data_IF_096242835751
#
_entry.id   IF_096242835751
#
_cell.length_a   1.000
_cell.length_b   1.000
_cell.length_c   1.000
_cell.angle_alpha   90.00
_cell.angle_beta   90.00
_cell.angle_gamma   90.00
#
_symmetry.space_group_name_H-M   'P 1'
#
loop_
_entity.id
_entity.type
_entity.pdbx_description
1 polymer ?
#
# COMPACT_ATOMS: atom_id res chain seq x y z
N UNK A 1 15.18 6.03 -21.21
CA UNK A 1 14.31 6.99 -21.50
C UNK A 1 13.57 7.85 -21.29
N UNK A 2 12.79 7.46 -19.78
CA UNK A 2 11.74 7.62 -19.17
C UNK A 2 11.56 8.93 -18.39
N UNK A 3 12.45 9.20 -18.02
CA UNK A 3 13.26 10.70 -17.04
C UNK A 3 12.18 11.93 -18.26
N UNK A 4 11.97 11.92 -19.02
CA UNK A 4 11.76 12.78 -20.08
C UNK A 4 10.53 13.16 -20.45
N UNK A 5 9.65 11.88 -20.07
CA UNK A 5 8.16 12.53 -20.15
C UNK A 5 7.83 13.20 -19.16
N UNK A 6 8.02 12.94 -17.83
CA UNK A 6 7.20 13.67 -16.89
C UNK A 6 7.85 15.23 -16.88
N UNK A 7 9.17 15.89 -17.66
CA UNK A 7 9.49 16.80 -17.43
C UNK A 7 8.39 18.02 -18.47
N UNK A 8 7.08 17.45 -19.19
CA UNK A 8 6.18 18.72 -19.95
C UNK A 8 4.99 18.21 -19.08
N UNK A 9 4.73 17.80 -18.30
CA UNK A 9 3.22 17.24 -17.59
C UNK A 9 2.84 18.19 -16.76
N UNK A 10 1.89 19.07 -16.98
CA UNK A 10 1.07 19.98 -15.90
C UNK A 10 -0.20 19.14 -14.94
N UNK A 11 -0.24 19.98 -13.97
CA UNK A 11 -1.01 19.76 -12.77
C UNK A 11 -2.35 19.60 -13.98
N UNK A 12 -2.66 20.32 -14.14
CA UNK A 12 -3.90 19.79 -15.25
C UNK A 12 -4.16 19.10 -16.22
N UNK A 13 -3.30 18.70 -16.64
CA UNK A 13 -2.64 17.85 -17.63
C UNK A 13 -2.71 16.30 -16.72
N UNK A 14 -2.15 16.06 -15.93
CA UNK A 14 -2.44 15.07 -14.63
C UNK A 14 -4.23 15.22 -14.24
N UNK A 15 -4.56 15.60 -13.78
CA UNK A 15 -6.09 15.63 -13.68
C UNK A 15 -7.13 15.39 -14.66
N UNK A 16 -6.68 15.37 -15.77
CA UNK A 16 -7.56 15.08 -17.33
C UNK A 16 -6.75 13.72 -17.58
N UNK A 17 -5.68 12.97 -16.91
CA UNK A 17 -5.15 11.87 -17.94
C UNK A 17 -5.69 10.48 -16.15
N UNK A 18 -5.20 11.42 -15.09
CA UNK A 18 -5.27 10.11 -14.25
C UNK A 18 -6.79 9.76 -13.76
N UNK A 19 -7.01 8.77 -13.62
CA UNK A 19 -8.24 7.85 -13.60
C UNK A 19 -8.64 7.38 -12.28
N UNK A 20 -7.00 6.67 -11.55
CA UNK A 20 -7.30 6.00 -10.54
C UNK A 20 -5.93 6.59 -9.41
N UNK A 21 -5.93 6.46 -8.04
CA UNK A 21 -5.02 6.67 -7.19
C UNK A 21 -5.01 5.26 -6.72
N UNK A 22 -3.42 4.86 -7.11
CA UNK A 22 -3.06 3.07 -5.67
C UNK A 22 -2.39 3.69 -4.55
N UNK A 23 -2.77 3.32 -3.39
CA UNK A 23 -2.02 4.22 -2.19
C UNK A 23 -1.61 2.65 -1.62
N UNK A 24 -0.86 2.38 -0.91
CA UNK A 24 0.21 0.96 -1.07
C UNK A 24 0.93 1.16 0.47
N UNK A 25 0.91 0.73 1.40
CA UNK A 25 2.01 0.99 2.95
C UNK A 25 1.83 0.21 3.67
N UNK A 26 2.58 -0.70 4.84
CA UNK A 26 2.53 -1.71 5.98
C UNK A 26 1.14 -1.77 6.65
N UNK A 27 0.76 -2.67 6.36
CA UNK A 27 -0.86 -2.55 7.02
C UNK A 27 -1.26 -2.01 8.74
N UNK A 28 0.18 -1.93 9.40
CA UNK A 28 0.71 -2.53 10.76
C UNK A 28 1.55 -1.00 10.94
N UNK A 29 1.48 -0.21 10.14
CA UNK A 29 2.06 1.10 10.38
C UNK A 29 2.25 2.05 11.99
N UNK A 30 2.67 2.86 12.11
CA UNK A 30 2.64 3.75 13.19
C UNK A 30 1.72 4.37 13.34
N UNK A 31 0.58 4.13 14.42
CA UNK A 31 -0.61 4.67 14.89
C UNK A 31 -1.58 3.86 14.17
N UNK A 32 -1.65 2.69 12.72
CA UNK A 32 -2.42 2.09 12.45
C UNK A 32 -3.55 1.93 12.96
N UNK A 33 -4.73 2.27 12.78
CA UNK A 33 -6.37 1.81 13.35
C UNK A 33 -7.06 1.76 12.66
N UNK A 34 -8.04 0.61 12.27
CA UNK A 34 -8.65 0.25 11.39
C UNK A 34 -10.28 -0.02 12.23
N UNK A 35 -11.12 1.74 12.44
CA UNK A 35 -12.08 1.40 13.75
C UNK A 35 -13.69 1.71 12.62
N UNK A 36 -14.48 0.48 12.99
CA UNK A 36 -15.75 0.84 12.25
C UNK A 36 -16.68 1.69 12.70
N UNK A 37 -17.92 2.23 12.20
CA UNK A 37 -18.79 3.10 12.28
C UNK A 37 -19.23 2.88 14.21
N UNK A 38 -18.88 2.31 14.64
CA UNK A 38 -19.39 1.82 16.25
C UNK A 38 -17.55 2.25 16.91
N UNK A 39 -16.74 2.98 16.70
CA UNK A 39 -15.82 2.54 17.05
C UNK A 39 -14.46 1.73 17.73
N UNK A 40 -15.25 0.32 17.37
CA UNK A 40 -14.73 -0.91 17.60
C UNK A 40 -13.69 -0.91 16.65
N UNK A 41 -12.09 -1.20 17.24
CA UNK A 41 -11.23 -1.45 16.57
C UNK A 41 -11.06 -2.96 15.82
N UNK A 42 -11.17 -3.27 14.25
CA UNK A 42 -11.44 -4.45 14.02
C UNK A 42 -9.89 -5.39 14.49
N UNK A 43 -9.88 -6.61 14.14
CA UNK A 43 -8.87 -7.50 14.30
C UNK A 43 -8.55 -7.57 13.01
N UNK A 44 -7.11 -8.23 13.24
CA UNK A 44 -6.14 -8.13 12.29
C UNK A 44 -6.78 -9.29 11.09
N UNK A 45 -7.34 -10.19 11.20
CA UNK A 45 -8.04 -11.30 10.32
C UNK A 45 -9.33 -10.58 9.25
N UNK A 46 -9.82 -9.12 9.88
CA UNK A 46 -10.67 -8.67 8.93
C UNK A 46 -10.52 -7.17 8.80
N UNK A 47 -9.06 -7.01 8.19
CA UNK A 47 -8.70 -5.40 7.34
C UNK A 47 -8.85 -5.68 6.48
N UNK A 48 -9.42 -4.97 5.52
CA UNK A 48 -10.05 -4.80 4.03
C UNK A 48 -8.98 -4.37 3.44
N UNK A 49 -8.51 -5.34 2.35
CA UNK A 49 -7.85 -4.56 1.13
C UNK A 49 -6.05 -5.20 1.67
N UNK A 50 -6.27 -5.75 2.93
CA UNK A 50 -4.89 -6.15 3.13
C UNK A 50 -4.39 -7.19 2.96
N UNK A 51 -2.97 -7.19 2.17
CA UNK A 51 -2.68 -8.83 1.50
C UNK A 51 -1.28 -8.79 1.20
N UNK A 52 -0.28 -9.78 1.88
CA UNK A 52 1.04 -10.04 2.09
C UNK A 52 1.11 -8.86 2.94
N UNK A 53 0.40 -8.57 4.16
CA UNK A 53 1.47 -7.59 4.59
C UNK A 53 1.31 -5.97 4.62
N UNK A 54 0.42 -5.31 3.50
CA UNK A 54 0.44 -4.47 3.28
C UNK A 54 -0.98 -3.74 2.83
N UNK A 55 -1.27 -3.11 2.84
CA UNK A 55 -2.90 -2.43 2.92
C UNK A 55 -2.27 -1.80 1.21
N UNK A 56 -3.69 -1.93 0.46
CA UNK A 56 -3.55 -1.56 -1.07
C UNK A 56 -5.12 -1.14 -1.31
N UNK A 57 -5.40 0.14 -1.08
CA UNK A 57 -6.56 0.91 -2.13
C UNK A 57 -6.11 1.13 -3.23
N UNK A 58 -6.99 1.26 -4.40
CA UNK A 58 -7.41 1.74 -5.61
C UNK A 58 -8.74 2.48 -5.42
N UNK A 59 -8.02 3.80 -5.68
CA UNK A 59 -9.19 4.43 -5.37
C UNK A 59 -9.82 5.89 -7.29
N UNK A 60 -10.98 5.24 -7.45
CA UNK A 60 -11.16 6.06 -8.64
C UNK A 60 -11.60 7.44 -8.28
N UNK A 61 -10.89 8.24 -9.20
CA UNK A 61 -10.55 9.75 -8.71
C UNK A 61 -11.98 10.36 -9.18
N UNK A 62 -12.71 9.89 -10.05
CA UNK A 62 -13.96 10.51 -10.48
C UNK A 62 -15.28 10.27 -9.66
N UNK A 63 -15.34 9.34 -8.79
CA UNK A 63 -16.59 8.48 -7.92
C UNK A 63 -15.59 8.50 -6.68
N UNK A 64 -14.76 8.85 -6.45
CA UNK A 64 -13.48 8.98 -5.55
C UNK A 64 -14.24 7.55 -4.27
N UNK A 65 -14.36 6.28 -4.87
CA UNK A 65 -14.62 5.10 -4.20
C UNK A 65 -13.53 4.06 -4.39
N UNK A 66 -13.19 3.28 -3.66
CA UNK A 66 -12.27 2.32 -3.37
C UNK A 66 -12.89 1.12 -4.46
N UNK A 67 -12.03 0.54 -5.37
CA UNK A 67 -12.07 -0.61 -5.78
C UNK A 67 -12.17 -2.02 -4.78
N UNK A 68 -12.55 -2.67 -5.42
CA UNK A 68 -12.84 -3.98 -4.75
C UNK A 68 -13.49 -3.73 -3.30
N UNK A 69 -13.75 -2.84 -2.32
CA UNK A 69 -14.60 -2.84 -1.58
C UNK A 69 -15.94 -3.25 -1.63
N UNK A 70 -15.93 -4.44 -0.08
CA UNK A 70 -17.39 -5.23 -0.49
C UNK A 70 -17.85 -4.57 0.55
N UNK A 71 -19.63 -4.72 0.60
CA UNK A 71 -20.36 -4.64 1.60
C UNK A 71 -20.28 -5.50 2.73
N UNK A 72 -19.33 -6.50 3.03
CA UNK A 72 -18.67 -7.06 4.27
C UNK A 72 -18.17 -6.62 5.12
N UNK A 73 -17.87 -5.39 4.55
CA UNK A 73 -16.08 -4.85 5.40
C UNK A 73 -16.95 -3.62 6.25
N UNK A 74 -18.41 -2.89 5.51
CA UNK A 74 -18.72 -2.07 6.27
C UNK A 74 -18.41 -0.56 5.89
N UNK A 75 -18.85 0.39 6.85
CA UNK A 75 -18.24 1.64 7.06
C UNK A 75 -16.73 1.33 7.82
N UNK A 76 -15.80 2.53 7.43
CA UNK A 76 -14.65 2.03 7.83
C UNK A 76 -13.73 3.50 8.45
N UNK A 77 -13.15 3.28 9.43
CA UNK A 77 -12.52 4.90 9.54
C UNK A 77 -10.80 4.45 9.44
N UNK A 78 -9.93 4.76 8.56
CA UNK A 78 -8.68 4.43 8.70
C UNK A 78 -7.80 5.30 8.54
N UNK A 79 -7.15 5.03 9.79
CA UNK A 79 -5.92 5.95 10.05
C UNK A 79 -4.96 5.52 10.01
N UNK A 80 -3.38 6.07 9.06
CA UNK A 80 -1.88 5.56 9.97
C UNK A 80 -0.91 6.32 9.91
N UNK A 81 -0.22 6.77 10.57
CA UNK A 81 1.00 7.74 9.96
C UNK A 81 2.41 6.96 9.60
N UNK A 82 2.03 7.41 7.99
CA UNK A 82 2.47 6.56 6.84
C UNK A 82 4.24 7.14 6.71
N UNK A 83 4.67 8.39 7.30
CA UNK A 83 5.88 8.74 7.10
C UNK A 83 7.01 8.02 6.97
N UNK A 84 7.81 7.86 5.66
CA UNK A 84 8.70 7.48 4.98
C UNK A 84 8.39 5.67 4.88
N UNK A 85 6.90 5.44 4.48
CA UNK A 85 6.46 3.99 4.32
C UNK A 85 5.81 4.36 2.90
N UNK A 86 4.93 5.49 2.68
CA UNK A 86 4.33 5.34 1.50
C UNK A 86 4.56 5.14 0.40
N UNK A 87 3.86 4.44 -0.55
CA UNK A 87 3.67 4.65 -2.05
C UNK A 87 2.28 4.98 -2.76
N UNK A 88 2.65 5.80 -3.66
CA UNK A 88 1.45 6.75 -4.46
C UNK A 88 1.37 6.30 -5.64
N UNK A 89 0.58 5.65 -6.57
CA UNK A 89 0.63 5.91 -8.35
C UNK A 89 -0.56 6.36 -8.90
N UNK A 90 -0.50 7.33 -9.68
CA UNK A 90 -1.39 7.77 -10.71
C UNK A 90 -1.44 6.94 -11.66
N UNK A 91 -2.80 6.22 -12.03
CA UNK A 91 -3.00 5.10 -13.09
C UNK A 91 -3.77 6.11 -13.84
N UNK A 92 -3.58 5.51 -15.05
CA UNK A 92 -4.62 5.93 -16.43
C UNK A 92 -6.08 5.14 -16.37
N UNK A 93 -7.14 5.51 -17.26
CA UNK A 93 -8.28 4.81 -17.16
C UNK A 93 -7.82 2.61 -17.49
N UNK A 94 -7.05 2.42 -17.93
CA UNK A 94 -6.44 0.66 -18.31
C UNK A 94 -5.45 0.64 -17.25
N UNK A 95 -5.48 1.21 -15.94
CA UNK A 95 -5.10 1.04 -14.83
C UNK A 95 -3.07 0.42 -15.05
N UNK A 96 -2.88 1.55 -16.53
CA UNK A 96 -1.19 1.63 -16.29
C UNK A 96 -1.04 2.93 -15.15
N UNK A 97 0.34 2.34 -14.85
CA UNK A 97 0.82 3.56 -14.10
C UNK A 97 1.26 4.57 -14.98
N UNK A 98 1.14 5.98 -14.78
CA UNK A 98 1.30 6.72 -15.45
C UNK A 98 2.96 7.70 -14.56
N UNK A 99 2.34 7.90 -13.44
CA UNK A 99 3.85 8.06 -12.86
C UNK A 99 3.27 7.61 -11.24
N UNK A 100 5.01 7.73 -10.18
CA UNK A 100 4.93 7.12 -8.34
C UNK A 100 5.51 8.56 -8.02
N UNK A 101 5.05 8.54 -6.89
CA UNK A 101 5.71 9.41 -5.41
C UNK A 101 6.07 8.01 -4.58
N UNK A 102 6.84 8.57 -3.54
CA UNK A 102 6.76 7.32 -2.41
C UNK A 102 7.19 8.46 -1.02
N UNK A 103 7.28 7.78 0.00
CA UNK A 103 7.43 8.11 1.48
C UNK A 103 6.11 9.61 2.48
N UNK A 104 6.26 10.16 1.62
CA UNK A 104 5.00 11.34 2.35
C UNK A 104 4.07 10.90 1.57
N UNK A 105 3.09 11.12 2.39
CA UNK A 105 1.16 11.69 1.89
C UNK A 105 1.16 12.83 0.77
N UNK A 106 0.55 12.28 -0.01
CA UNK A 106 0.38 14.14 -1.22
C UNK A 106 -1.13 14.15 -0.58
N UNK A 107 -1.12 15.24 0.24
CA UNK A 107 -2.14 15.69 0.97
C UNK A 107 -2.72 16.52 0.61
N UNK A 108 -2.21 17.39 -1.07
CA UNK A 108 -2.78 17.80 -1.60
C UNK A 108 -4.23 16.97 -2.82
N UNK A 109 -4.05 15.67 -2.65
CA UNK A 109 -4.60 14.60 -3.60
C UNK A 109 -5.40 13.57 -2.23
N UNK A 110 -4.84 12.94 -1.47
CA UNK A 110 -4.83 12.77 -0.51
C UNK A 110 -6.05 13.46 0.68
N UNK A 111 -7.00 12.67 1.40
CA UNK A 111 -6.87 13.37 2.58
C UNK A 111 -6.61 13.93 3.67
N UNK A 112 -6.83 14.90 4.49
CA UNK A 112 -6.48 15.63 5.24
C UNK A 112 -5.50 15.88 5.42
N UNK A 113 -5.35 17.52 5.55
CA UNK A 113 -3.57 18.13 5.22
C UNK A 113 -3.11 18.75 6.51
N UNK A 114 -3.57 18.82 7.52
CA UNK A 114 -2.79 19.53 8.47
C UNK A 114 -1.29 18.91 9.50
N UNK A 115 -1.54 17.59 8.95
CA UNK A 115 -0.28 17.03 9.32
C UNK A 115 0.79 17.04 8.55
N UNK A 116 1.17 17.48 7.14
CA UNK A 116 2.55 18.49 6.84
C UNK A 116 2.82 16.22 5.70
N UNK A 117 2.06 15.49 5.70
CA UNK A 117 1.98 14.21 4.91
C UNK A 117 2.66 13.31 5.69
N UNK A 118 2.24 13.51 7.05
CA UNK A 118 2.34 11.89 7.95
C UNK A 118 1.55 11.35 7.72
N UNK A 119 0.48 11.92 7.97
CA UNK A 119 -0.70 10.54 8.21
C UNK A 119 -1.91 10.66 6.90
N UNK A 120 -2.26 9.73 7.30
CA UNK A 120 -3.49 9.26 6.05
C UNK A 120 -4.68 8.68 7.00
N UNK A 121 -5.78 9.30 6.32
CA UNK A 121 -7.15 9.37 7.23
C UNK A 121 -8.34 9.28 6.05
N UNK A 122 -8.56 7.89 5.99
CA UNK A 122 -9.75 8.10 5.00
C UNK A 122 -11.08 7.38 5.86
N UNK A 123 -12.15 8.08 5.27
CA UNK A 123 -13.59 8.09 6.10
C UNK A 123 -14.57 7.11 4.98
N UNK A 124 -14.39 5.74 5.03
CA UNK A 124 -14.77 4.68 3.90
C UNK A 124 -16.13 4.33 4.67
N UNK A 125 -17.37 4.86 3.38
CA UNK A 125 -19.04 4.22 3.66
C UNK A 125 -19.17 2.77 3.44
N UNK A 126 -19.84 2.22 3.65
CA UNK A 126 -20.11 0.82 3.27
C UNK A 126 -19.84 0.59 1.95
N UNK A 127 -20.34 1.05 0.97
CA UNK A 127 -20.51 1.07 -0.83
C UNK A 127 -19.34 1.54 -1.21
N UNK A 128 -18.15 1.76 -0.46
CA UNK A 128 -16.59 1.92 -0.66
C UNK A 128 -16.28 3.33 -0.99
N UNK A 129 -17.23 4.30 -0.55
CA UNK A 129 -17.18 6.17 -1.15
C UNK A 129 -16.35 6.65 -0.09
N UNK A 130 -15.14 7.16 -0.48
CA UNK A 130 -14.45 8.39 0.60
C UNK A 130 -14.90 9.04 0.85
N UNK A 131 -15.85 9.66 2.15
CA UNK A 131 -16.47 10.48 2.52
C UNK A 131 -15.75 11.97 2.54
N UNK A 132 -14.69 12.22 3.00
CA UNK A 132 -13.83 12.91 3.10
C UNK A 132 -12.72 13.39 2.21
N UNK A 133 -13.16 13.52 1.13
CA UNK A 133 -12.48 13.34 -0.70
C UNK A 133 -12.48 14.96 -0.17
N UNK A 134 -11.13 15.45 -1.11
CA UNK A 134 -10.99 16.90 -1.44
C UNK A 134 -12.01 17.06 -2.13
N UNK A 135 -12.55 18.12 -2.06
CA UNK A 135 -13.45 19.10 -3.13
C UNK A 135 -12.35 19.63 -4.32
N UNK A 136 -11.47 20.20 -4.03
CA UNK A 136 -9.95 20.53 -4.96
C UNK A 136 -8.94 19.61 -4.78
N UNK A 137 -8.53 18.28 -5.47
CA UNK A 137 -7.77 17.88 -5.74
C UNK A 137 -6.11 18.52 -6.19
N UNK A 138 -5.47 18.41 -5.41
CA UNK A 138 -4.47 19.00 -6.10
C UNK A 138 -3.10 17.56 -6.34
N UNK A 139 -2.57 17.75 -7.90
CA UNK A 139 -1.79 16.91 -7.94
C UNK A 139 -0.33 17.39 -8.16
N UNK A 140 0.23 18.69 -7.27
CA UNK A 140 1.74 19.33 -7.38
C UNK A 140 2.97 18.46 -6.98
N UNK A 141 2.23 17.75 -5.99
CA UNK A 141 3.37 16.54 -5.51
C UNK A 141 3.67 15.42 -6.01
N UNK A 142 2.78 15.33 -7.23
CA UNK A 142 3.02 13.86 -8.62
C UNK A 142 3.72 14.82 -9.51
N UNK A 143 4.07 16.36 -9.40
CA UNK A 143 4.99 16.92 -10.55
C UNK A 143 6.51 16.98 -10.20
N UNK A 144 6.65 17.63 -9.10
CA UNK A 144 7.90 18.16 -8.53
C UNK A 144 8.72 16.59 -7.50
N UNK A 145 8.18 15.27 -7.33
CA UNK A 145 8.54 14.57 -6.55
C UNK A 145 8.47 13.03 -7.42
N UNK A 146 7.78 12.95 -8.81
CA UNK A 146 7.42 11.91 -9.01
C UNK A 146 8.74 11.47 -10.58
N UNK A 147 8.64 10.25 -10.08
CA UNK A 147 9.19 9.16 -10.58
C UNK A 147 8.82 8.55 -11.88
N UNK A 148 9.23 8.57 -13.49
CA UNK A 148 8.33 7.44 -14.28
C UNK A 148 8.40 6.24 -14.20
N UNK A 149 7.25 5.88 -14.14
CA UNK A 149 7.12 4.20 -13.88
C UNK A 149 7.20 3.59 -15.62
N UNK A 150 8.00 3.21 -16.09
CA UNK A 150 8.71 2.48 -17.32
C UNK A 150 7.67 1.75 -17.69
N UNK A 151 7.55 0.89 -16.60
CA UNK A 151 6.60 -0.35 -16.70
C UNK A 151 6.08 -0.85 -15.21
N UNK A 152 5.01 -1.19 -14.99
CA UNK A 152 4.70 -1.85 -13.59
C UNK A 152 5.06 -3.26 -14.31
N UNK A 153 5.58 -4.41 -14.10
CA UNK A 153 6.16 -5.46 -14.34
C UNK A 153 4.60 -6.31 -13.91
N UNK A 154 3.82 -6.60 -14.22
CA UNK A 154 2.19 -7.10 -14.10
C UNK A 154 2.89 -8.86 -14.83
N UNK A 155 3.81 -8.91 -15.02
CA UNK A 155 4.41 -10.08 -15.71
C UNK A 155 5.77 -10.50 -14.99
N UNK A 156 5.54 -10.22 -13.87
CA UNK A 156 5.97 -11.30 -12.99
C UNK A 156 5.02 -12.35 -12.31
N UNK A 157 5.09 -13.24 -13.62
CA UNK A 157 4.58 -14.79 -13.08
C UNK A 157 5.18 -14.69 -12.15
N UNK A 158 4.68 -15.24 -10.99
CA UNK A 158 5.19 -15.69 -9.90
C UNK A 158 5.48 -17.12 -10.54
N UNK A 159 6.87 -17.16 -10.64
CA UNK A 159 7.51 -18.33 -10.78
C UNK A 159 6.87 -19.43 -9.56
N UNK A 160 6.62 -20.25 -9.47
CA UNK A 160 6.50 -20.61 -8.13
C UNK A 160 8.06 -21.70 -7.73
N UNK A 161 8.40 -20.46 -6.57
CA UNK A 161 9.48 -21.21 -6.15
C UNK A 161 9.23 -21.92 -5.15
N UNK A 162 8.45 -22.86 -5.29
CA UNK A 162 7.77 -24.11 -4.34
C UNK A 162 8.62 -25.03 -4.66
N UNK A 163 10.00 -25.69 -5.86
CA UNK A 163 10.80 -26.17 -5.56
C UNK A 163 12.17 -25.46 -5.67
N UNK A 164 12.31 -24.51 -5.66
CA UNK A 164 13.53 -23.80 -5.30
C UNK A 164 14.12 -23.86 -4.25
N UNK A 165 14.87 -24.96 -3.43
CA UNK A 165 15.26 -25.48 -2.30
C UNK A 165 16.92 -24.41 -2.38
N UNK A 166 16.16 -23.22 -1.34
CA UNK A 166 17.91 -22.18 -1.05
C UNK A 166 18.41 -22.45 0.25
N UNK A 167 19.76 -23.45 0.06
CA UNK A 167 20.20 -23.40 1.16
C UNK A 167 21.16 -22.17 1.79
N UNK A 168 20.69 -21.68 2.65
CA UNK A 168 21.05 -20.55 3.52
C UNK A 168 22.26 -21.06 4.79
N UNK A 169 23.33 -21.05 5.39
CA UNK A 169 24.06 -21.19 6.27
C UNK A 169 22.81 -19.86 7.60
N UNK A 170 23.04 -20.42 8.43
CA UNK A 170 22.37 -19.28 9.43
C UNK A 170 22.84 -17.70 9.80
N UNK A 171 24.04 -17.83 9.77
CA UNK A 171 24.59 -16.35 9.63
C UNK A 171 24.44 -15.49 8.36
N UNK A 172 23.89 -16.04 7.05
CA UNK A 172 23.63 -15.63 6.09
C UNK A 172 22.34 -15.15 5.92
N UNK A 173 21.27 -16.60 6.72
CA UNK A 173 19.80 -16.07 7.13
C UNK A 173 19.85 -14.96 7.51
N UNK A 174 20.02 -15.09 8.79
CA UNK A 174 20.00 -13.69 9.60
C UNK A 174 20.68 -12.56 8.84
N UNK A 175 21.89 -12.51 8.25
CA UNK A 175 22.28 -11.30 7.83
C UNK A 175 21.44 -10.61 6.50
N UNK A 176 20.75 -11.37 6.25
CA UNK A 176 19.03 -10.99 4.98
C UNK A 176 18.14 -10.67 6.15
N UNK A 177 17.59 -11.59 7.27
CA UNK A 177 16.49 -10.97 7.74
C UNK A 177 16.90 -9.56 8.62
N UNK A 178 17.72 -9.52 8.87
CA UNK A 178 17.84 -8.41 9.71
C UNK A 178 18.16 -6.95 9.48
N UNK A 179 18.03 -7.20 7.51
CA UNK A 179 17.70 -5.80 6.78
C UNK A 179 16.30 -5.90 6.31
N UNK A 180 15.23 -6.34 6.48
CA UNK A 180 14.18 -6.74 6.24
C UNK A 180 13.08 -5.60 7.15
N UNK A 181 12.32 -4.80 6.59
CA UNK A 181 11.45 -4.40 8.05
C UNK A 181 10.43 -5.22 8.84
N UNK A 182 10.57 -4.89 9.81
CA UNK A 182 10.26 -5.78 10.99
C UNK A 182 8.77 -6.53 10.84
N UNK A 183 8.11 -6.57 10.53
CA UNK A 183 7.07 -7.56 9.78
C UNK A 183 7.20 -8.35 9.32
N UNK A 184 8.51 -8.17 7.70
CA UNK A 184 9.12 -9.30 7.57
C UNK A 184 9.45 -10.36 8.11
N UNK A 185 10.48 -9.34 9.17
CA UNK A 185 11.43 -10.09 10.41
C UNK A 185 10.67 -11.40 10.89
N UNK A 186 9.58 -10.71 11.36
CA UNK A 186 8.63 -11.46 12.51
C UNK A 186 7.94 -12.86 11.73
N UNK A 187 7.71 -13.09 10.41
CA UNK A 187 6.39 -13.31 9.82
C UNK A 187 7.85 -14.68 9.60
N UNK A 188 8.82 -14.87 8.93
CA UNK A 188 10.04 -15.12 8.53
C UNK A 188 10.28 -15.74 9.55
N UNK A 189 10.54 -15.23 10.79
CA UNK A 189 10.47 -15.68 12.19
C UNK A 189 9.75 -16.70 12.73
N UNK A 190 8.49 -16.84 13.07
CA UNK A 190 7.27 -17.82 12.95
C UNK A 190 7.29 -18.56 11.94
N UNK A 191 7.60 -18.75 11.05
CA UNK A 191 7.67 -19.69 9.72
C UNK A 191 9.03 -20.25 10.16
N UNK A 192 10.55 -19.89 10.21
CA UNK A 192 11.24 -20.80 10.85
C UNK A 192 11.09 -21.83 12.06
N UNK A 193 10.53 -21.14 13.11
CA UNK A 193 9.96 -21.49 14.44
C UNK A 193 9.19 -22.92 13.95
N UNK A 194 8.70 -22.86 13.14
CA UNK A 194 7.32 -23.80 12.87
C UNK A 194 8.05 -24.98 12.32
N UNK A 195 8.78 -24.78 11.01
CA UNK A 195 9.70 -25.60 10.25
C UNK A 195 10.44 -26.79 11.15
N UNK A 196 11.11 -26.04 12.20
CA UNK A 196 12.32 -26.37 13.07
C UNK A 196 11.48 -27.10 13.81
N UNK A 197 10.06 -26.89 14.57
CA UNK A 197 9.07 -27.97 15.56
C UNK A 197 8.74 -29.02 14.64
N UNK A 198 8.59 -29.05 13.35
CA UNK A 198 8.08 -30.07 12.31
C UNK A 198 9.04 -31.02 12.54
N UNK A 199 10.25 -30.75 12.37
CA UNK A 199 11.40 -31.41 12.70
C UNK A 199 11.73 -33.00 13.63
N UNK A 200 10.69 -32.29 15.02
CA UNK A 200 10.95 -33.16 16.03
C UNK A 200 9.59 -34.09 16.22
N UNK A 201 9.50 -35.19 15.30
CA UNK A 201 9.05 -36.52 15.44
C UNK A 201 9.24 -37.55 16.44
N UNK A 202 9.21 -37.31 17.88
CA UNK A 202 9.77 -38.08 18.82
C UNK A 202 10.24 -39.63 18.33
N UNK A 203 11.65 -39.78 17.89
CA UNK A 203 12.01 -41.14 17.97
C UNK A 203 11.87 -41.56 19.13
N UNK A 204 10.90 -42.45 19.19
CA UNK A 204 10.77 -43.33 20.60
C UNK A 204 11.46 -44.26 20.89
#
# INVERSE_FOLDING_TARGET
>A
MAKQILIGIKEKKLSEVAHYLMIYFPYNEEMCSYMDAWMGELYENKYPLVAKGMWSGIINLKTHKLLNWKPEYGDLYLQAKICDSGTYFLLDKDKKAICKIADYVPNGLVPESEDCGDYIRLRINNDGTIENWPENPDYSDFIEGSESVERIDKDIEEEPILDTKVEFTYSQLMAKLLRLPKFLQLEIGKALVANVSEGFEEDE
#
